data_IF_092523395910
#
_entry.id   IF_092523395910
#
_cell.length_a   1.000
_cell.length_b   1.000
_cell.length_c   1.000
_cell.angle_alpha   90.00
_cell.angle_beta   90.00
_cell.angle_gamma   90.00
#
_symmetry.space_group_name_H-M   'P 1'
#
loop_
_entity.id
_entity.type
_entity.pdbx_description
1 polymer ?
#
# COMPACT_ATOMS: atom_id res chain seq x y z
N UNK A 1 -21.66 2.66 -15.67
CA UNK A 1 -21.39 3.35 -14.75
C UNK A 1 -21.46 4.43 -15.80
N UNK A 2 -22.09 6.11 -15.01
CA UNK A 2 -23.00 7.07 -15.47
C UNK A 2 -21.84 7.70 -16.82
N UNK A 3 -20.75 7.93 -17.43
CA UNK A 3 -19.66 8.28 -17.97
C UNK A 3 -19.87 7.31 -19.31
N UNK A 4 -20.25 6.04 -19.15
CA UNK A 4 -20.22 5.00 -20.36
C UNK A 4 -21.71 5.22 -20.99
N UNK A 5 -22.52 5.88 -20.59
CA UNK A 5 -24.15 6.10 -21.08
C UNK A 5 -24.62 7.81 -21.01
N UNK A 6 -23.40 8.46 -21.06
CA UNK A 6 -23.03 10.13 -21.61
C UNK A 6 -23.98 10.55 -22.15
N UNK A 7 -23.72 9.96 -23.62
CA UNK A 7 -24.53 10.56 -24.90
C UNK A 7 -26.06 9.84 -24.79
N UNK A 8 -26.50 8.67 -24.60
CA UNK A 8 -27.49 8.75 -23.81
C UNK A 8 -28.44 9.59 -23.13
N UNK A 9 -27.48 9.80 -22.24
CA UNK A 9 -28.12 10.66 -20.85
C UNK A 9 -28.31 12.41 -21.66
N UNK A 10 -27.59 12.62 -22.16
CA UNK A 10 -27.33 13.93 -23.12
C UNK A 10 -28.88 14.05 -23.94
N UNK A 11 -28.95 13.03 -24.80
CA UNK A 11 -29.96 12.83 -25.85
C UNK A 11 -31.41 12.51 -25.16
N UNK A 12 -31.27 12.30 -24.06
CA UNK A 12 -32.57 11.66 -23.38
C UNK A 12 -33.13 13.41 -22.43
N UNK A 13 -32.37 13.77 -22.08
CA UNK A 13 -32.42 15.12 -21.79
C UNK A 13 -32.70 16.24 -22.35
N UNK A 14 -32.33 15.95 -23.70
CA UNK A 14 -32.64 16.87 -25.21
C UNK A 14 -34.08 16.62 -25.42
N UNK A 15 -34.40 15.25 -25.09
CA UNK A 15 -35.93 14.82 -25.70
C UNK A 15 -36.87 15.22 -24.95
N UNK A 16 -36.52 15.48 -23.39
CA UNK A 16 -37.27 16.22 -22.68
C UNK A 16 -37.56 17.04 -22.67
N UNK A 17 -36.70 18.00 -22.61
CA UNK A 17 -36.76 19.40 -22.61
C UNK A 17 -37.61 19.79 -24.08
N UNK A 18 -37.41 18.93 -24.93
CA UNK A 18 -38.06 19.08 -26.46
C UNK A 18 -39.79 18.86 -26.41
N UNK A 19 -40.12 17.93 -25.56
CA UNK A 19 -41.37 17.54 -25.00
C UNK A 19 -41.73 18.77 -24.45
N UNK A 20 -41.36 19.35 -22.86
CA UNK A 20 -41.59 20.50 -22.06
C UNK A 20 -41.96 21.58 -23.19
N UNK A 21 -41.27 22.02 -23.97
CA UNK A 21 -41.43 23.18 -25.10
C UNK A 21 -42.41 22.89 -25.97
N UNK A 22 -43.04 22.02 -26.08
CA UNK A 22 -44.58 21.28 -26.75
C UNK A 22 -45.47 21.34 -25.73
N UNK A 23 -45.51 20.92 -24.65
CA UNK A 23 -46.13 20.89 -23.68
C UNK A 23 -46.46 22.35 -22.92
N UNK A 24 -45.53 23.08 -23.47
CA UNK A 24 -45.83 24.70 -22.58
C UNK A 24 -45.39 24.60 -21.26
N UNK A 25 -44.38 23.85 -21.15
CA UNK A 25 -43.52 23.88 -19.70
C UNK A 25 -42.75 23.88 -19.53
N UNK A 26 -42.08 24.59 -18.38
CA UNK A 26 -40.41 24.87 -18.01
C UNK A 26 -39.24 23.61 -18.19
N UNK A 27 -38.51 23.40 -19.00
CA UNK A 27 -38.09 22.77 -19.57
C UNK A 27 -36.85 22.05 -18.66
N UNK A 28 -37.05 21.09 -18.24
CA UNK A 28 -35.79 20.60 -17.25
C UNK A 28 -34.53 20.58 -18.25
N UNK A 29 -32.95 21.15 -17.22
CA UNK A 29 -32.02 21.59 -17.69
C UNK A 29 -31.26 19.90 -17.28
N UNK A 30 -30.22 19.66 -17.89
CA UNK A 30 -29.25 18.34 -17.95
C UNK A 30 -28.66 18.70 -16.85
N UNK A 31 -28.68 18.07 -15.46
CA UNK A 31 -27.97 18.98 -14.10
C UNK A 31 -26.58 18.39 -14.25
N UNK A 32 -25.90 17.54 -15.33
CA UNK A 32 -24.70 17.17 -15.46
C UNK A 32 -23.83 17.97 -16.68
N UNK A 33 -24.62 19.09 -17.23
CA UNK A 33 -24.08 19.76 -18.66
C UNK A 33 -22.73 20.41 -18.08
N UNK A 34 -21.93 20.16 -18.97
CA UNK A 34 -20.29 21.10 -18.65
C UNK A 34 -19.38 20.05 -17.85
N UNK A 35 -19.96 19.05 -16.94
CA UNK A 35 -19.70 18.36 -16.73
C UNK A 35 -18.70 17.10 -16.53
N UNK A 36 -18.85 16.42 -18.44
CA UNK A 36 -18.26 15.59 -18.67
C UNK A 36 -16.81 15.23 -18.23
N UNK A 37 -15.99 16.39 -18.94
CA UNK A 37 -14.62 16.72 -18.37
C UNK A 37 -14.23 16.72 -16.48
N UNK A 38 -14.91 17.05 -16.28
CA UNK A 38 -14.67 16.91 -14.03
C UNK A 38 -14.68 15.61 -14.02
N UNK A 39 -15.89 14.78 -14.28
CA UNK A 39 -16.10 13.57 -14.20
C UNK A 39 -15.00 12.63 -14.61
N UNK A 40 -15.02 12.74 -15.59
CA UNK A 40 -13.72 11.87 -16.26
C UNK A 40 -12.62 12.07 -15.71
N UNK A 41 -12.07 13.18 -15.31
CA UNK A 41 -10.45 12.90 -14.61
C UNK A 41 -10.77 13.09 -13.44
N UNK A 42 -11.81 13.43 -12.58
CA UNK A 42 -12.35 12.34 -10.95
C UNK A 42 -12.23 11.42 -11.27
N UNK A 43 -13.00 10.39 -12.17
CA UNK A 43 -12.42 9.05 -12.06
C UNK A 43 -11.40 8.48 -12.37
N UNK A 44 -10.73 8.85 -12.68
CA UNK A 44 -9.90 9.01 -13.34
C UNK A 44 -8.76 8.52 -12.20
N UNK A 45 -8.93 9.62 -11.04
CA UNK A 45 -7.97 9.83 -10.26
C UNK A 45 -8.80 8.51 -9.10
N UNK A 46 -9.72 9.01 -8.96
CA UNK A 46 -10.41 8.02 -8.13
C UNK A 46 -10.33 6.53 -8.12
N UNK A 47 -10.44 5.99 -9.28
CA UNK A 47 -10.37 4.48 -10.38
C UNK A 47 -9.23 3.44 -9.21
N UNK A 48 -7.85 4.35 -9.39
CA UNK A 48 -6.36 3.58 -9.02
C UNK A 48 -6.78 3.12 -7.19
N UNK A 49 -7.51 4.51 -6.97
CA UNK A 49 -7.74 4.41 -5.31
C UNK A 49 -8.80 3.43 -5.07
N UNK A 50 -9.74 3.27 -5.45
CA UNK A 50 -10.93 2.51 -5.51
C UNK A 50 -10.65 1.09 -5.68
N UNK A 51 -9.44 0.66 -6.73
CA UNK A 51 -8.64 -0.59 -6.43
C UNK A 51 -7.87 -0.96 -5.34
N UNK A 52 -7.06 -0.29 -5.29
CA UNK A 52 -6.46 -0.12 -4.09
C UNK A 52 -7.12 -0.64 -2.45
N UNK A 53 -8.72 0.22 -2.10
CA UNK A 53 -9.50 -0.09 -1.28
C UNK A 53 -9.93 -1.18 -1.46
N UNK A 54 -10.44 -1.78 -2.87
CA UNK A 54 -10.87 -3.18 -2.88
C UNK A 54 -10.21 -4.78 -2.32
N UNK A 55 -8.45 -4.32 -2.90
CA UNK A 55 -7.57 -5.02 -2.99
C UNK A 55 -7.47 -4.95 -1.20
N UNK A 56 -7.16 -3.98 -0.09
CA UNK A 56 -6.83 -3.59 1.03
C UNK A 56 -7.90 -4.46 1.76
N UNK A 57 -8.66 -4.49 1.26
CA UNK A 57 -10.45 -4.71 2.05
C UNK A 57 -10.83 -6.48 1.52
N UNK A 58 -10.04 -7.31 0.56
CA UNK A 58 -10.18 -8.38 0.36
C UNK A 58 -9.64 -9.52 1.59
N UNK A 59 -10.65 -10.28 1.39
CA UNK A 59 -10.70 -11.97 2.73
C UNK A 59 -8.91 -11.88 2.92
N UNK A 60 -8.26 -12.11 1.37
CA UNK A 60 -7.23 -12.65 1.49
C UNK A 60 -6.05 -11.60 1.09
N UNK A 61 -6.34 -10.45 1.53
CA UNK A 61 -5.30 -9.19 1.81
C UNK A 61 -3.99 -9.28 2.24
N UNK A 62 -3.07 -9.44 1.25
CA UNK A 62 -1.90 -9.52 1.40
C UNK A 62 -1.04 -8.14 1.91
N UNK A 63 -0.87 -7.67 3.07
CA UNK A 63 -0.57 -6.10 3.62
C UNK A 63 0.63 -5.57 2.43
N UNK A 64 1.47 -6.37 2.31
CA UNK A 64 2.73 -6.45 1.47
C UNK A 64 2.32 -6.12 0.01
N UNK A 65 1.29 -6.40 -0.98
CA UNK A 65 0.89 -6.15 -1.71
C UNK A 65 0.13 -4.92 -1.75
N UNK A 66 -0.99 -4.68 -0.37
CA UNK A 66 -1.71 -3.29 -0.20
C UNK A 66 -0.60 -2.36 -0.06
N UNK A 67 0.29 -2.38 0.58
CA UNK A 67 1.65 -1.43 0.46
C UNK A 67 2.53 -0.88 -0.47
N UNK A 68 2.31 -2.32 -1.57
CA UNK A 68 2.97 -1.71 -2.64
C UNK A 68 1.90 -1.23 -3.72
N UNK A 69 1.23 -1.80 -3.86
CA UNK A 69 -0.16 -0.82 -4.48
C UNK A 69 -0.61 0.52 -4.40
N UNK A 70 -0.39 1.28 -2.75
CA UNK A 70 -0.56 2.50 -2.00
C UNK A 70 0.79 3.00 -2.91
N UNK A 71 2.07 2.90 -2.76
CA UNK A 71 3.02 3.10 -3.36
C UNK A 71 3.07 3.47 -4.68
N UNK A 72 2.51 2.28 -5.55
CA UNK A 72 1.95 2.82 -6.78
C UNK A 72 0.99 3.86 -6.89
N UNK A 73 0.05 3.99 -6.50
CA UNK A 73 -1.36 5.00 -6.35
C UNK A 73 0.00 5.79 -6.15
N UNK A 74 0.48 6.63 -4.80
CA UNK A 74 1.15 7.50 -4.70
C UNK A 74 1.81 8.20 -5.92
N UNK A 75 2.99 7.61 -6.18
CA UNK A 75 3.91 7.77 -7.42
C UNK A 75 3.48 7.96 -8.63
N UNK A 76 2.33 7.48 -9.01
CA UNK A 76 1.85 7.12 -10.43
C UNK A 76 0.36 8.31 -10.87
N UNK A 77 -0.53 8.07 -9.62
CA UNK A 77 -1.55 9.04 -9.22
C UNK A 77 -1.69 10.03 -8.64
N UNK A 78 -0.96 10.22 -7.67
CA UNK A 78 -1.59 11.42 -7.13
C UNK A 78 -0.21 12.31 -6.64
N UNK A 79 1.13 11.73 -7.40
CA UNK A 79 2.26 12.92 -7.24
C UNK A 79 1.76 13.74 -8.25
N UNK A 80 2.15 15.40 -7.88
CA UNK A 80 1.58 16.72 -8.58
C UNK A 80 3.08 16.80 -9.82
N UNK A 81 2.27 17.53 -11.02
CA UNK A 81 2.99 17.44 -12.10
C UNK A 81 3.23 16.09 -12.54
N UNK A 82 2.91 14.92 -12.45
CA UNK A 82 2.83 13.86 -13.23
C UNK A 82 1.54 13.72 -14.02
N UNK A 83 1.67 13.15 -15.56
CA UNK A 83 0.59 12.58 -16.29
C UNK A 83 -0.14 11.81 -15.76
N UNK A 84 -1.58 12.22 -15.70
CA UNK A 84 -2.64 11.49 -15.09
C UNK A 84 -3.30 9.98 -15.85
N UNK A 85 -3.23 8.83 -15.87
CA UNK A 85 -3.79 8.36 -16.83
C UNK A 85 -5.13 8.07 -16.61
N UNK A 86 -5.83 8.04 -17.92
CA UNK A 86 -7.60 8.41 -18.12
C UNK A 86 -8.02 6.94 -17.52
N UNK A 87 -9.37 7.14 -17.05
CA UNK A 87 -10.02 5.56 -16.31
C UNK A 87 -10.04 4.54 -17.60
N UNK A 88 -9.86 5.14 -18.84
CA UNK A 88 -9.99 4.07 -20.09
C UNK A 88 -8.89 3.65 -20.44
N UNK A 89 -7.50 3.76 -20.12
CA UNK A 89 -6.32 4.04 -20.05
C UNK A 89 -5.86 2.17 -19.56
N UNK A 90 -5.55 1.09 -20.62
CA UNK A 90 -5.30 -0.37 -20.16
C UNK A 90 -4.03 -0.58 -20.09
N UNK A 91 -3.61 -1.65 -20.04
CA UNK A 91 -2.04 -2.48 -20.02
C UNK A 91 -1.73 -1.93 -21.63
N UNK A 92 -2.21 -2.42 -22.52
CA UNK A 92 -2.11 -2.46 -24.55
C UNK A 92 -2.31 -1.05 -24.85
N UNK A 93 -2.68 -0.02 -24.15
CA UNK A 93 -3.27 0.77 -24.55
C UNK A 93 -3.57 2.57 -23.26
N UNK A 94 -2.17 2.69 -23.69
CA UNK A 94 -1.93 3.81 -22.49
C UNK A 94 -2.75 5.49 -22.89
N UNK A 95 -3.61 5.96 -22.18
CA UNK A 95 -4.42 6.98 -22.36
C UNK A 95 -4.00 7.85 -21.33
N UNK A 96 -3.43 9.31 -21.41
CA UNK A 96 -2.70 10.39 -20.69
C UNK A 96 -3.92 11.48 -20.66
N UNK A 97 -3.84 12.01 -19.88
CA UNK A 97 -5.14 13.42 -19.28
C UNK A 97 -3.96 14.38 -19.80
N UNK A 98 -3.61 15.34 -20.84
CA UNK A 98 -2.90 15.96 -20.42
C UNK A 98 -2.82 17.67 -19.43
N UNK A 99 -3.78 18.17 -19.52
CA UNK A 99 -4.49 19.07 -18.61
C UNK A 99 -5.45 18.76 -17.56
N UNK A 100 -5.37 18.72 -16.65
CA UNK A 100 -6.34 18.38 -15.52
C UNK A 100 -7.15 19.46 -15.20
N UNK A 101 -8.24 19.32 -14.86
CA UNK A 101 -9.12 20.60 -14.93
C UNK A 101 -9.23 21.42 -13.32
N UNK A 102 -9.81 22.43 -12.91
CA UNK A 102 -9.44 22.95 -11.53
C UNK A 102 -9.85 21.75 -10.53
N UNK A 103 -10.97 20.99 -10.88
CA UNK A 103 -11.89 20.28 -9.72
C UNK A 103 -10.60 19.16 -9.59
N UNK A 104 -10.12 18.59 -10.62
CA UNK A 104 -9.48 17.66 -10.38
C UNK A 104 -7.78 17.75 -9.87
N UNK A 105 -7.55 18.81 -10.21
CA UNK A 105 -6.31 19.77 -9.57
C UNK A 105 -6.48 19.45 -8.20
N UNK A 106 -7.50 20.10 -7.97
CA UNK A 106 -7.73 20.05 -6.22
C UNK A 106 -7.52 19.35 -5.60
N UNK A 107 -8.98 18.53 -6.01
CA UNK A 107 -8.81 17.25 -5.28
C UNK A 107 -7.73 16.40 -5.36
N UNK A 108 -6.48 16.10 -6.40
CA UNK A 108 -5.54 15.69 -6.26
C UNK A 108 -4.62 16.15 -5.58
N UNK A 109 -4.03 17.41 -5.33
CA UNK A 109 -3.59 18.26 -4.22
C UNK A 109 -4.48 17.97 -2.63
N UNK A 110 -5.65 17.76 -3.02
CA UNK A 110 -6.04 17.38 -1.19
C UNK A 110 -5.38 16.08 -1.15
N UNK A 111 -6.22 14.98 -1.76
CA UNK A 111 -5.84 13.64 -1.52
C UNK A 111 -4.23 13.56 -1.55
N UNK A 112 -3.38 14.08 -2.24
CA UNK A 112 -2.02 14.36 -1.95
C UNK A 112 -1.55 14.60 -0.76
N UNK A 113 -2.11 15.69 -0.15
CA UNK A 113 -1.36 16.48 1.12
C UNK A 113 -2.36 15.38 2.28
N UNK A 114 -3.77 14.69 1.84
CA UNK A 114 -3.78 14.03 3.24
C UNK A 114 -3.43 12.47 3.31
N UNK A 115 -2.80 12.01 2.29
CA UNK A 115 -1.92 10.93 2.12
C UNK A 115 -0.36 11.21 3.14
N UNK A 116 0.60 12.35 2.62
CA UNK A 116 1.51 12.84 2.97
C UNK A 116 1.57 12.77 4.55
N UNK A 117 0.34 13.60 4.79
CA UNK A 117 0.60 13.38 6.22
C UNK A 117 0.14 12.70 7.13
N UNK A 118 -0.95 12.10 6.42
CA UNK A 118 -1.23 10.44 7.63
C UNK A 118 -0.81 9.30 7.89
N UNK A 119 0.08 9.48 6.14
CA UNK A 119 1.25 7.88 5.76
C UNK A 119 1.84 8.20 5.61
N UNK A 120 2.37 9.11 4.41
CA UNK A 120 4.11 9.14 3.98
C UNK A 120 4.61 10.16 5.39
N UNK A 121 3.97 10.46 6.11
CA UNK A 121 5.36 11.46 6.85
C UNK A 121 5.80 10.73 8.32
N UNK A 122 5.98 9.13 7.85
CA UNK A 122 6.53 7.85 8.59
C UNK A 122 8.03 8.26 8.17
N UNK A 123 8.33 8.71 6.72
CA UNK A 123 9.20 8.66 5.81
C UNK A 123 9.80 9.89 5.93
N UNK A 124 9.54 10.86 6.47
CA UNK A 124 9.82 12.08 6.21
C UNK A 124 10.08 13.41 7.26
N UNK A 125 9.30 12.78 8.56
CA UNK A 125 9.36 13.06 9.87
C UNK A 125 10.83 12.49 10.96
N UNK A 126 11.64 13.11 11.37
CA UNK A 126 12.83 12.67 11.75
C UNK A 126 12.61 11.39 12.88
N UNK A 127 11.46 12.39 13.79
CA UNK A 127 11.28 11.63 15.37
C UNK A 127 10.62 10.34 14.76
N UNK A 128 9.81 10.23 13.69
CA UNK A 128 8.91 9.01 13.31
C UNK A 128 9.65 7.96 12.52
N UNK A 129 11.30 8.61 11.53
CA UNK A 129 11.99 7.78 11.37
C UNK A 129 12.98 6.77 11.91
N UNK A 130 13.04 7.62 13.42
CA UNK A 130 13.78 7.07 14.37
C UNK A 130 13.13 5.94 15.12
N UNK A 131 12.13 6.09 15.51
CA UNK A 131 11.61 4.92 16.13
C UNK A 131 10.74 4.24 15.56
N UNK A 132 9.96 4.16 14.65
CA UNK A 132 9.40 3.36 13.91
C UNK A 132 9.84 2.15 13.69
N UNK A 133 9.34 0.59 13.48
CA UNK A 133 10.34 -0.68 13.04
C UNK A 133 9.91 -0.63 12.11
N UNK A 134 8.99 0.04 10.99
CA UNK A 134 9.07 -0.32 9.38
C UNK A 134 8.73 -1.95 9.59
N UNK A 135 7.39 -2.10 9.94
CA UNK A 135 7.30 -3.83 10.02
C UNK A 135 6.39 -4.30 8.19
N UNK A 136 5.97 -3.35 7.84
CA UNK A 136 5.73 -3.49 6.36
C UNK A 136 6.31 -3.70 5.21
N UNK A 137 7.64 -3.12 5.32
CA UNK A 137 8.72 -2.76 4.67
C UNK A 137 9.63 -3.64 5.06
N UNK A 138 9.92 -4.39 6.43
CA UNK A 138 10.28 -5.40 6.37
C UNK A 138 10.09 -6.67 6.14
N UNK A 139 8.56 -6.81 6.06
CA UNK A 139 8.05 -7.72 5.32
C UNK A 139 7.83 -7.93 4.20
N UNK A 140 7.82 -6.60 3.20
CA UNK A 140 8.41 -6.61 1.89
C UNK A 140 9.49 -7.28 1.35
N UNK A 141 10.67 -7.12 2.44
CA UNK A 141 12.43 -7.16 2.20
C UNK A 141 12.03 -8.93 2.32
N UNK A 142 11.72 -9.66 3.06
CA UNK A 142 11.15 -11.02 3.16
C UNK A 142 10.86 -11.71 2.30
N UNK A 143 9.39 -10.90 1.74
CA UNK A 143 8.50 -11.53 0.88
C UNK A 143 9.39 -12.49 -0.15
N UNK A 144 9.21 -13.53 -0.30
CA UNK A 144 10.05 -14.33 -1.64
C UNK A 144 9.17 -13.99 -2.74
N UNK A 145 8.59 -13.12 -3.27
CA UNK A 145 8.19 -12.70 -4.96
C UNK A 145 8.50 -10.77 -4.94
N UNK A 146 8.09 -10.10 -3.90
CA UNK A 146 7.88 -8.91 -3.78
C UNK A 146 8.77 -7.97 -2.69
N UNK A 147 9.69 -8.41 -2.97
CA UNK A 147 11.38 -7.68 -2.34
C UNK A 147 11.58 -6.17 -3.42
N UNK A 148 11.42 -5.26 -3.13
CA UNK A 148 11.34 -3.74 -3.66
C UNK A 148 11.49 -2.98 -2.80
N UNK A 149 12.67 -2.97 -2.38
CA UNK A 149 13.65 -1.60 -1.17
C UNK A 149 14.10 -0.29 -2.58
N UNK A 150 13.86 -0.80 -3.65
CA UNK A 150 14.06 0.25 -4.73
C UNK A 150 12.55 1.04 -4.49
N UNK A 151 11.44 0.61 -5.14
CA UNK A 151 9.80 1.02 -4.46
C UNK A 151 9.95 1.96 -3.24
N UNK A 152 10.78 1.59 -2.28
CA UNK A 152 10.52 2.55 -0.82
C UNK A 152 11.32 3.16 -1.21
N UNK A 153 12.61 3.42 -1.46
CA UNK A 153 13.57 4.79 -1.43
C UNK A 153 12.72 5.34 -2.70
N UNK A 154 12.29 5.16 -3.49
CA UNK A 154 12.37 6.17 -4.25
C UNK A 154 10.77 6.84 -3.63
N UNK A 155 9.98 6.51 -3.07
CA UNK A 155 8.64 7.02 -2.21
C UNK A 155 9.31 7.58 -1.19
N UNK A 156 10.09 7.46 0.07
CA UNK A 156 11.17 8.13 0.58
C UNK A 156 11.59 9.70 -0.10
N UNK A 157 12.02 9.24 -1.63
CA UNK A 157 13.06 10.66 -1.99
C UNK A 157 11.81 11.54 -2.23
N UNK A 158 11.17 11.07 -3.06
CA UNK A 158 9.99 12.05 -3.88
C UNK A 158 8.90 12.39 -2.46
N UNK A 159 8.79 11.85 -1.48
CA UNK A 159 7.83 12.33 -0.36
C UNK A 159 8.89 13.46 0.29
N UNK A 160 9.86 13.15 0.56
CA UNK A 160 10.92 14.03 1.23
C UNK A 160 11.12 15.66 0.23
N UNK A 161 12.03 15.24 -1.33
CA UNK A 161 11.94 16.34 -2.19
C UNK A 161 10.77 17.29 -1.92
N UNK A 162 9.15 16.36 -2.35
CA UNK A 162 7.77 17.62 -2.52
C UNK A 162 7.91 18.74 -0.92
N UNK A 163 8.36 18.60 0.35
CA UNK A 163 8.80 19.16 1.49
C UNK A 163 9.67 20.96 0.99
N UNK A 164 10.33 19.77 -0.21
CA UNK A 164 11.46 21.42 -0.01
C UNK A 164 13.12 20.78 0.02
N UNK A 165 12.79 19.43 0.74
CA UNK A 165 14.65 18.95 1.00
C UNK A 165 15.05 18.88 -0.54
N UNK A 166 16.60 19.00 -0.41
CA UNK A 166 17.02 18.74 -1.20
C UNK A 166 17.65 17.48 -1.61
N UNK A 167 17.67 17.24 -2.76
CA UNK A 167 18.19 15.79 -3.88
C UNK A 167 19.15 14.89 -3.02
N UNK A 168 20.39 15.57 -2.39
CA UNK A 168 21.48 15.10 -1.57
C UNK A 168 20.55 14.38 -0.32
N UNK A 169 19.84 15.62 0.36
CA UNK A 169 19.21 14.79 1.53
C UNK A 169 18.20 13.62 1.85
N UNK A 170 17.25 14.09 0.45
CA UNK A 170 15.92 13.13 0.50
C UNK A 170 16.38 11.65 -0.09
N UNK A 171 17.83 11.78 -0.48
CA UNK A 171 18.19 10.61 -1.16
C UNK A 171 19.49 10.07 0.09
N UNK A 172 19.89 10.30 1.16
CA UNK A 172 20.28 10.40 2.09
C UNK A 172 18.90 9.73 2.93
N UNK A 173 18.00 10.31 3.41
CA UNK A 173 16.92 9.91 4.01
C UNK A 173 16.65 8.85 3.71
N UNK A 174 16.26 8.02 2.12
CA UNK A 174 16.03 7.00 1.90
C UNK A 174 16.73 6.04 2.14
N UNK A 175 18.22 6.36 1.65
CA UNK A 175 19.31 5.47 2.06
C UNK A 175 18.97 5.12 3.94
N UNK A 176 18.81 5.98 4.95
CA UNK A 176 18.69 5.36 6.07
C UNK A 176 17.50 4.71 6.42
N UNK A 177 16.18 5.40 5.92
CA UNK A 177 14.75 4.24 6.00
C UNK A 177 15.34 2.79 5.65
N UNK A 178 16.36 2.48 4.58
CA UNK A 178 16.17 1.38 3.85
C UNK A 178 17.55 0.62 4.81
N UNK A 179 18.46 1.25 5.29
CA UNK A 179 19.21 0.65 6.05
C UNK A 179 18.20 0.36 7.46
N UNK A 180 17.54 1.28 8.40
CA UNK A 180 16.77 0.42 9.06
C UNK A 180 15.72 -0.61 8.88
N UNK A 181 15.37 -0.71 7.87
CA UNK A 181 14.42 -1.78 7.38
C UNK A 181 15.12 -3.16 7.31
N UNK A 182 16.28 -2.89 6.59
CA UNK A 182 17.39 -3.93 6.71
C UNK A 182 17.91 -4.91 8.12
N UNK A 183 18.05 -3.86 9.22
CA UNK A 183 18.62 -3.73 10.12
C UNK A 183 17.43 -4.73 11.26
N UNK A 184 16.49 -3.99 11.08
CA UNK A 184 15.08 -4.82 11.69
C UNK A 184 15.23 -6.21 11.37
N UNK A 185 15.34 -6.25 10.32
CA UNK A 185 14.87 -8.02 9.46
C UNK A 185 16.20 -8.69 9.92
N UNK A 186 17.61 -8.42 9.88
CA UNK A 186 18.67 -8.76 10.43
C UNK A 186 18.79 -9.32 11.87
N UNK A 187 18.19 -7.86 13.09
CA UNK A 187 18.29 -8.34 14.13
C UNK A 187 16.88 -9.81 14.49
N UNK A 188 16.02 -9.51 13.58
CA UNK A 188 14.72 -10.23 13.95
C UNK A 188 15.23 -11.47 13.88
N UNK A 189 16.32 -11.83 12.71
CA UNK A 189 16.56 -13.36 12.13
C UNK A 189 17.44 -13.81 13.18
N UNK A 190 18.57 -13.01 13.94
CA UNK A 190 19.42 -13.15 15.09
C UNK A 190 18.44 -13.81 15.81
N UNK A 191 17.55 -13.25 16.27
CA UNK A 191 16.72 -13.79 17.61
C UNK A 191 16.24 -14.93 17.49
N UNK A 192 15.25 -14.70 16.24
CA UNK A 192 14.44 -16.46 15.96
C UNK A 192 16.02 -17.74 16.17
N UNK A 193 16.92 -17.56 15.19
CA UNK A 193 18.37 -18.48 15.50
C UNK A 193 18.78 -18.69 17.01
N UNK A 194 18.56 -17.46 17.65
CA UNK A 194 18.75 -17.85 19.20
C UNK A 194 18.19 -18.24 20.09
N UNK A 195 17.00 -18.06 19.75
CA UNK A 195 15.69 -19.07 20.59
C UNK A 195 15.65 -20.54 19.92
N UNK A 196 15.80 -20.63 18.95
CA UNK A 196 16.02 -22.23 18.36
C UNK A 196 17.21 -23.06 18.75
N UNK A 197 17.83 -22.42 19.31
CA UNK A 197 19.54 -22.87 20.01
C UNK A 197 19.33 -23.34 21.20
N UNK A 198 17.83 -22.78 21.58
CA UNK A 198 17.80 -22.93 23.31
C UNK A 198 16.47 -24.12 23.81
N UNK A 199 16.15 -24.08 22.50
CA UNK A 199 14.55 -25.08 22.38
C UNK A 199 15.66 -26.84 22.09
N UNK A 200 16.58 -26.42 21.12
CA UNK A 200 17.69 -28.18 20.78
C UNK A 200 18.56 -28.20 21.97
N UNK A 201 18.80 -27.68 22.97
CA UNK A 201 19.18 -28.09 23.79
C UNK A 201 18.30 -28.59 25.08
N UNK A 202 17.18 -27.87 25.38
CA UNK A 202 16.11 -28.84 26.03
C UNK A 202 15.65 -30.16 26.08
N UNK A 203 16.01 -31.01 24.67
CA UNK A 203 15.55 -32.24 24.30
C UNK A 203 16.59 -32.99 24.65
N UNK A 204 17.73 -33.11 25.07
CA UNK A 204 18.60 -34.35 25.59
C UNK A 204 17.85 -35.00 26.57
N UNK A 205 17.38 -36.05 26.41
CA UNK A 205 16.89 -37.10 27.47
C UNK A 205 17.73 -37.69 28.55
N UNK A 206 17.01 -37.08 30.05
CA UNK A 206 17.67 -37.45 30.66
C UNK A 206 18.42 -38.67 31.13
N UNK A 207 19.18 -38.55 31.64
CA UNK A 207 20.61 -40.33 32.24
C UNK A 207 19.29 -41.38 33.00
N UNK A 208 18.51 -42.08 32.86
CA UNK A 208 18.24 -42.70 33.52
C UNK A 208 18.92 -43.56 34.49
N UNK A 209 18.23 -43.59 35.72
CA UNK A 209 19.04 -43.66 36.72
C UNK A 209 19.48 -45.24 37.21
N UNK A 210 20.98 -45.51 37.28
CA UNK A 210 21.55 -47.02 37.15
C UNK A 210 20.45 -47.97 38.41
N UNK A 211 20.00 -48.90 37.89
CA UNK A 211 19.16 -49.99 39.11
C UNK A 211 20.59 -50.39 39.77
N UNK A 212 20.37 -49.77 41.10
CA UNK A 212 21.13 -50.87 42.00
C UNK A 212 20.49 -52.13 42.30
N UNK A 213 21.48 -52.77 41.66
CA UNK A 213 21.35 -53.94 42.44
C UNK A 213 21.70 -54.67 43.42
N UNK A 214 21.12 -54.75 44.56
CA UNK A 214 21.57 -54.93 45.91
C UNK A 214 21.70 -56.99 46.07
N UNK A 215 22.91 -56.91 46.00
CA UNK A 215 23.23 -58.49 46.14
C UNK A 215 22.62 -58.83 47.58
N UNK A 216 21.69 -60.42 46.74
CA UNK A 216 21.15 -61.35 47.65
C UNK A 216 22.55 -62.51 48.80
N UNK A 217 22.41 -62.25 49.54
CA UNK A 217 23.92 -63.43 50.31
C UNK A 217 23.26 -64.55 50.24
N UNK A 218 24.22 -65.82 50.32
CA UNK A 218 23.97 -67.03 50.43
C UNK A 218 23.39 -67.42 51.65
N UNK A 219 22.35 -68.09 51.39
CA UNK A 219 21.61 -69.28 52.67
C UNK A 219 22.51 -70.75 52.14
N UNK A 220 22.81 -70.98 53.06
CA UNK A 220 23.43 -72.95 53.07
C UNK A 220 22.80 -73.35 54.16
N UNK A 221 22.14 -74.50 53.74
CA UNK A 221 21.99 -75.66 54.43
C UNK A 221 21.49 -76.01 55.67
N UNK A 222 20.54 -77.52 56.03
CA UNK A 222 20.90 -78.45 56.72
C UNK A 222 19.29 -78.53 57.75
N UNK A 223 18.63 -79.61 57.39
CA UNK A 223 18.43 -80.56 57.21
C UNK A 223 17.38 -81.40 55.99
#
# INVERSE_FOLDING_TARGET
>A
MLLRKWEVLVSWYEERRNKSFRDNEEPDSFPLDGLKLDLEHLLSLFNRITILNRKSQAQDANQVEVLLAFFHVWLKTLQLGQKLDHYNSTREKRIYIEKLTPLAKFTRAMLYQTMQTNFFSRYTDQAKITQRPFIFECQMMLHPRLKNLETLSNVVRISNQHLGRQFADANRIAGEVCQQVKRHVWESMLSVVSEQGHDQQATQPEPQPEHFQLASAPTSVFS
#
